data_IF_686993745294
#
_entry.id   IF_686993745294
#
_cell.length_a   1.000
_cell.length_b   1.000
_cell.length_c   1.000
_cell.angle_alpha   90.00
_cell.angle_beta   90.00
_cell.angle_gamma   90.00
#
_symmetry.space_group_name_H-M   'P 1'
#
loop_
_entity.id
_entity.type
_entity.pdbx_description
1 polymer ?
#
# COMPACT_ATOMS: atom_id res chain seq x y z
N UNK A 1 16.44 -77.07 -29.26
CA UNK A 1 15.45 -76.14 -29.34
C UNK A 1 15.25 -74.77 -28.73
N UNK A 2 15.59 -73.95 -29.69
CA UNK A 2 16.47 -72.36 -29.19
C UNK A 2 14.78 -71.50 -29.13
N UNK A 3 14.87 -71.17 -27.71
CA UNK A 3 13.55 -70.27 -27.25
C UNK A 3 14.62 -68.85 -26.78
N UNK A 4 14.93 -67.59 -27.09
CA UNK A 4 14.93 -66.65 -26.79
C UNK A 4 13.81 -65.84 -26.66
N UNK A 5 13.54 -64.56 -25.84
CA UNK A 5 14.24 -63.15 -25.65
C UNK A 5 13.76 -62.61 -24.06
N UNK A 6 14.86 -61.92 -23.52
CA UNK A 6 14.55 -60.51 -23.12
C UNK A 6 13.07 -60.78 -21.94
N UNK A 7 13.41 -60.95 -20.74
CA UNK A 7 12.78 -60.45 -19.80
C UNK A 7 13.31 -58.53 -19.51
N UNK A 8 13.00 -57.78 -20.36
CA UNK A 8 11.84 -56.47 -20.44
C UNK A 8 11.90 -56.22 -18.88
N UNK A 9 12.97 -55.07 -19.34
CA UNK A 9 12.47 -53.22 -18.71
C UNK A 9 11.17 -53.37 -18.15
N UNK A 10 10.70 -53.92 -16.35
CA UNK A 10 10.02 -53.43 -16.25
C UNK A 10 10.37 -52.63 -15.24
N UNK A 11 9.45 -51.01 -15.22
CA UNK A 11 8.77 -50.35 -14.47
C UNK A 11 10.08 -49.90 -12.82
N UNK A 12 10.82 -49.08 -12.80
CA UNK A 12 11.00 -47.94 -12.10
C UNK A 12 9.84 -47.46 -12.77
N UNK A 13 8.66 -46.54 -12.06
CA UNK A 13 7.61 -45.81 -12.18
C UNK A 13 8.26 -44.34 -12.85
N UNK A 14 8.12 -44.08 -13.84
CA UNK A 14 8.12 -42.51 -14.19
C UNK A 14 7.23 -41.55 -12.58
N UNK A 15 6.32 -42.01 -12.28
CA UNK A 15 5.53 -41.49 -11.27
C UNK A 15 6.27 -41.14 -10.01
N UNK A 16 7.64 -41.96 -9.87
CA UNK A 16 8.30 -41.14 -8.59
C UNK A 16 9.28 -40.27 -9.42
N UNK A 17 9.43 -40.10 -10.01
CA UNK A 17 10.24 -38.97 -10.68
C UNK A 17 9.62 -37.46 -10.93
N UNK A 18 8.14 -38.13 -11.57
CA UNK A 18 7.37 -36.21 -12.01
C UNK A 18 6.65 -35.94 -10.86
N UNK A 19 6.75 -36.78 -9.45
CA UNK A 19 6.08 -36.29 -8.21
C UNK A 19 7.38 -35.59 -7.88
N UNK A 20 8.74 -35.73 -7.52
CA UNK A 20 9.63 -35.23 -6.93
C UNK A 20 9.77 -33.99 -7.37
N UNK A 21 9.98 -33.68 -8.75
CA UNK A 21 9.96 -32.42 -9.42
C UNK A 21 8.44 -30.92 -9.58
N UNK A 22 8.09 -31.59 -9.56
CA UNK A 22 6.49 -31.02 -8.93
C UNK A 22 6.24 -30.45 -7.87
N UNK A 23 7.14 -31.41 -6.59
CA UNK A 23 7.07 -30.97 -4.99
C UNK A 23 8.16 -29.86 -4.93
N UNK A 24 8.80 -29.66 -6.01
CA UNK A 24 9.70 -29.04 -5.70
C UNK A 24 9.82 -27.44 -6.15
N UNK A 25 9.20 -27.75 -7.44
CA UNK A 25 8.62 -26.18 -8.19
C UNK A 25 7.71 -25.54 -7.10
N UNK A 26 7.19 -26.32 -6.84
CA UNK A 26 5.75 -25.45 -5.49
C UNK A 26 6.55 -24.78 -4.50
N UNK A 27 7.39 -25.90 -3.70
CA UNK A 27 8.12 -25.21 -2.93
C UNK A 27 9.50 -24.05 -2.78
N UNK A 28 10.15 -24.04 -3.68
CA UNK A 28 10.52 -22.59 -4.49
C UNK A 28 9.91 -21.23 -5.29
N UNK A 29 8.43 -21.96 -5.79
CA UNK A 29 7.77 -20.53 -5.73
C UNK A 29 6.97 -20.13 -4.72
N UNK A 30 6.50 -20.78 -3.42
CA UNK A 30 5.86 -20.29 -2.56
C UNK A 30 6.94 -19.87 -1.36
N UNK A 31 8.42 -20.48 -1.43
CA UNK A 31 9.62 -19.66 -1.16
C UNK A 31 10.03 -18.30 -1.15
N UNK A 32 10.29 -17.88 -2.49
CA UNK A 32 10.19 -16.87 -3.10
C UNK A 32 9.16 -15.85 -3.00
N UNK A 33 7.91 -16.41 -2.99
CA UNK A 33 6.94 -15.40 -2.51
C UNK A 33 7.00 -15.00 -1.11
N UNK A 34 7.43 -15.98 0.21
CA UNK A 34 7.62 -15.20 1.04
C UNK A 34 8.56 -14.79 1.09
N UNK A 35 9.49 -15.05 0.53
CA UNK A 35 11.06 -14.38 0.39
C UNK A 35 10.75 -12.60 -0.15
N UNK A 36 10.19 -12.00 -1.26
CA UNK A 36 9.28 -10.94 -1.92
C UNK A 36 8.65 -10.37 -1.15
N UNK A 37 7.92 -11.38 -0.26
CA UNK A 37 6.54 -11.15 1.09
C UNK A 37 7.91 -10.28 1.63
N UNK A 38 8.18 -10.83 2.47
CA UNK A 38 9.47 -10.80 3.56
C UNK A 38 10.39 -9.31 3.63
N UNK A 39 10.64 -9.26 2.08
CA UNK A 39 11.90 -8.43 1.44
C UNK A 39 10.45 -6.94 0.74
N UNK A 40 9.49 -6.69 0.66
CA UNK A 40 8.81 -5.94 0.15
C UNK A 40 7.78 -5.36 1.12
N UNK A 41 7.77 -6.27 2.00
CA UNK A 41 6.17 -6.00 3.16
C UNK A 41 7.17 -5.34 4.35
N UNK A 42 7.29 -3.86 5.05
CA UNK A 42 7.53 -3.24 5.94
C UNK A 42 7.25 -3.89 7.07
N UNK A 43 8.11 -4.78 7.80
CA UNK A 43 8.17 -5.14 9.39
C UNK A 43 7.92 -4.18 10.62
N UNK A 44 6.46 -4.00 10.31
CA UNK A 44 5.76 -3.28 11.63
C UNK A 44 5.07 -4.16 12.49
N UNK A 45 5.55 -3.51 14.01
CA UNK A 45 4.70 -4.11 15.15
C UNK A 45 3.61 -3.60 15.55
N UNK A 46 2.65 -3.89 15.86
CA UNK A 46 0.86 -4.13 15.93
C UNK A 46 0.44 -2.71 16.62
N UNK A 47 1.25 -1.87 17.42
CA UNK A 47 1.54 -0.84 17.52
C UNK A 47 1.37 0.53 16.39
N UNK A 48 2.60 0.22 15.66
CA UNK A 48 2.66 0.84 14.39
C UNK A 48 1.35 0.95 13.70
N UNK A 49 0.05 0.28 13.74
CA UNK A 49 -0.89 0.27 13.16
C UNK A 49 -2.10 1.25 13.35
N UNK A 50 -1.47 2.05 14.64
CA UNK A 50 -2.49 3.66 15.46
C UNK A 50 -3.30 3.64 14.23
N UNK A 51 -4.42 3.37 14.38
CA UNK A 51 -6.06 4.06 13.27
C UNK A 51 -5.42 5.78 13.32
N UNK A 52 -5.03 6.19 11.95
CA UNK A 52 -5.44 7.89 11.75
C UNK A 52 -6.15 8.61 12.17
N UNK A 53 -6.01 9.43 13.47
CA UNK A 53 -6.94 10.60 14.16
C UNK A 53 -7.46 11.04 12.88
N UNK A 54 -7.95 10.67 11.29
CA UNK A 54 -8.72 11.57 10.87
C UNK A 54 -9.76 12.76 11.31
N UNK A 55 -10.51 12.63 12.10
CA UNK A 55 -11.54 13.44 12.90
C UNK A 55 -10.49 15.24 13.66
N UNK A 56 -9.69 14.52 14.21
CA UNK A 56 -8.33 15.76 15.00
C UNK A 56 -7.85 16.52 14.00
N UNK A 57 -7.08 15.55 12.97
CA UNK A 57 -6.51 16.09 11.52
C UNK A 57 -7.11 17.39 11.06
N UNK A 58 -8.98 17.10 10.65
CA UNK A 58 -9.62 17.49 9.90
C UNK A 58 -10.09 19.05 10.84
N UNK A 59 -10.24 18.80 12.10
CA UNK A 59 -10.58 20.22 12.91
C UNK A 59 -9.44 21.05 13.32
N UNK A 60 -8.04 20.33 13.20
CA UNK A 60 -6.46 21.58 13.29
C UNK A 60 -6.91 21.98 12.03
N UNK A 61 -7.19 21.11 10.83
CA UNK A 61 -6.94 21.80 9.23
C UNK A 61 -7.88 23.41 9.24
N UNK A 62 -9.24 22.97 9.60
CA UNK A 62 -10.12 23.70 9.56
C UNK A 62 -9.94 25.04 10.78
N UNK A 63 -9.17 24.85 11.53
CA UNK A 63 -8.80 26.17 12.33
C UNK A 63 -7.36 26.94 11.75
N UNK A 64 -6.41 26.24 11.54
CA UNK A 64 -5.67 27.15 10.66
C UNK A 64 -6.02 27.73 9.42
N UNK A 65 -6.86 27.14 8.29
CA UNK A 65 -7.94 27.89 7.31
C UNK A 65 -8.27 29.03 8.04
N UNK A 66 -9.04 28.90 9.49
CA UNK A 66 -10.03 30.12 10.20
C UNK A 66 -8.89 31.14 10.43
N UNK A 67 -7.65 30.35 11.09
CA UNK A 67 -6.71 31.69 11.31
C UNK A 67 -5.96 32.43 10.21
N UNK A 68 -5.51 31.54 8.88
CA UNK A 68 -5.22 32.41 8.08
C UNK A 68 -5.45 33.39 7.34
N UNK A 69 -7.28 32.87 7.51
CA UNK A 69 -8.13 34.40 7.13
C UNK A 69 -8.35 35.10 8.27
N UNK A 70 -8.29 35.08 9.27
CA UNK A 70 -8.36 36.14 9.83
C UNK A 70 -7.22 37.24 10.00
N UNK A 71 -6.24 36.51 9.85
CA UNK A 71 -5.44 37.55 9.40
C UNK A 71 -5.41 38.02 8.04
N UNK A 72 -5.76 38.77 7.74
CA UNK A 72 -6.03 39.35 6.34
C UNK A 72 -7.15 40.66 6.91
N UNK A 73 -7.40 40.34 8.37
CA UNK A 73 -7.77 41.67 8.90
C UNK A 73 -6.82 42.41 9.87
N UNK A 74 -6.19 43.67 9.46
CA UNK A 74 -4.81 44.43 10.46
C UNK A 74 -4.12 45.09 9.06
N UNK A 75 -3.14 45.68 9.64
CA UNK A 75 -2.39 46.42 9.05
C UNK A 75 -1.49 46.30 7.89
N UNK A 76 -2.37 45.65 6.87
CA UNK A 76 -1.77 45.29 5.55
C UNK A 76 -1.97 46.47 4.56
N UNK A 77 -0.60 47.08 4.08
CA UNK A 77 -0.68 48.27 3.29
C UNK A 77 0.26 47.25 2.43
N UNK A 78 0.28 45.96 2.35
CA UNK A 78 0.44 45.51 0.80
C UNK A 78 -0.17 44.28 0.71
N UNK A 79 -0.64 44.47 -0.95
CA UNK A 79 -1.34 42.94 -0.94
C UNK A 79 -0.81 41.97 -1.50
N UNK A 80 0.64 41.63 -1.47
CA UNK A 80 1.64 40.85 -1.71
C UNK A 80 1.21 39.93 -0.12
N UNK A 81 1.07 39.52 1.14
CA UNK A 81 0.75 38.57 1.84
C UNK A 81 -0.68 38.41 2.11
N UNK A 82 -1.70 39.33 1.72
CA UNK A 82 -2.61 38.78 1.65
C UNK A 82 -3.07 37.95 0.53
N UNK A 83 -2.14 38.07 -0.85
CA UNK A 83 -2.07 36.79 -1.60
C UNK A 83 -1.44 35.87 -0.62
N UNK A 84 -0.74 36.22 -0.41
CA UNK A 84 0.34 34.38 0.35
C UNK A 84 -1.29 33.72 1.31
N UNK A 85 -1.22 34.55 2.19
CA UNK A 85 -2.41 34.12 2.98
C UNK A 85 -4.06 33.35 2.35
N UNK A 86 -4.25 34.21 1.40
CA UNK A 86 -5.33 33.55 0.22
C UNK A 86 -4.75 32.78 0.13
N UNK A 87 -3.85 32.25 -1.15
CA UNK A 87 -3.34 30.82 -1.50
C UNK A 87 -2.89 29.76 -0.43
N UNK A 88 -2.37 30.49 0.69
CA UNK A 88 -2.28 28.96 1.23
C UNK A 88 -3.54 28.46 1.84
N UNK A 89 -4.99 29.12 2.31
CA UNK A 89 -5.82 29.37 3.07
C UNK A 89 -6.68 27.70 2.17
N UNK A 90 -6.63 28.82 0.65
CA UNK A 90 -7.32 28.65 -0.51
C UNK A 90 -6.70 26.75 -1.06
N UNK A 91 -5.14 26.42 -0.89
CA UNK A 91 -5.20 25.15 -1.12
C UNK A 91 -5.03 23.69 -0.12
N UNK A 92 -4.80 24.37 1.11
CA UNK A 92 -5.37 23.87 2.37
C UNK A 92 -6.93 23.35 2.40
N UNK A 93 -7.79 24.26 2.21
CA UNK A 93 -8.90 24.10 1.80
C UNK A 93 -9.30 23.02 0.66
N UNK A 94 -8.73 23.11 -0.40
CA UNK A 94 -8.93 22.44 -1.42
C UNK A 94 -8.28 20.46 -1.07
N UNK A 95 -7.11 20.83 -0.42
CA UNK A 95 -7.05 19.49 -0.34
C UNK A 95 -7.76 18.97 0.64
N UNK A 96 -8.31 19.50 2.21
CA UNK A 96 -9.31 19.18 2.40
C UNK A 96 -10.43 18.35 2.26
N UNK A 97 -10.60 19.43 1.09
CA UNK A 97 -12.80 18.97 0.30
C UNK A 97 -12.05 18.12 -0.61
N UNK A 98 -11.09 17.73 -1.47
CA UNK A 98 -10.48 16.39 -2.05
C UNK A 98 -10.24 15.17 -1.40
N UNK A 99 -9.70 15.57 0.21
CA UNK A 99 -9.91 15.04 1.69
C UNK A 99 -11.27 14.13 1.19
N UNK A 100 -12.35 15.00 1.83
CA UNK A 100 -13.32 14.33 1.92
C UNK A 100 -14.24 13.53 0.76
N UNK A 101 -13.93 13.87 -0.26
CA UNK A 101 -14.72 13.54 -1.77
C UNK A 101 -13.84 11.93 -1.67
N UNK A 102 -12.36 11.79 -1.59
CA UNK A 102 -12.43 10.44 -1.86
C UNK A 102 -12.35 9.84 -0.83
N UNK A 103 -12.50 9.79 0.46
CA UNK A 103 -12.81 8.67 1.58
C UNK A 103 -14.64 8.57 1.35
N UNK A 104 -15.64 10.24 0.94
CA UNK A 104 -16.57 9.69 0.62
C UNK A 104 -17.14 8.43 -0.42
N UNK A 105 -15.99 8.49 -1.55
CA UNK A 105 -16.08 7.77 -3.17
C UNK A 105 -15.31 6.30 -2.47
N UNK A 106 -15.11 6.41 -1.36
CA UNK A 106 -14.68 4.89 -0.90
C UNK A 106 -13.33 4.67 -2.02
N UNK A 107 -12.65 5.58 -2.02
CA UNK A 107 -11.18 5.59 -2.65
C UNK A 107 -10.29 5.47 -1.80
N UNK A 108 -10.41 6.05 -0.74
CA UNK A 108 -9.30 5.83 0.32
C UNK A 108 -10.14 6.08 1.52
N UNK A 109 -9.52 5.07 2.54
CA UNK A 109 -10.35 4.80 3.94
C UNK A 109 -9.23 5.31 4.94
#
# INVERSE_FOLDING_TARGET
>A
MPDSPRALDHDMPDCIAATATRAVGGGLESREKDLIVAAEEPVTSPDQHAPTPVKAARIAGTVVIVMLLLMLFGNHEGNVESIWLISIAGILAAIMIIDIVLRRNGLRD
#
